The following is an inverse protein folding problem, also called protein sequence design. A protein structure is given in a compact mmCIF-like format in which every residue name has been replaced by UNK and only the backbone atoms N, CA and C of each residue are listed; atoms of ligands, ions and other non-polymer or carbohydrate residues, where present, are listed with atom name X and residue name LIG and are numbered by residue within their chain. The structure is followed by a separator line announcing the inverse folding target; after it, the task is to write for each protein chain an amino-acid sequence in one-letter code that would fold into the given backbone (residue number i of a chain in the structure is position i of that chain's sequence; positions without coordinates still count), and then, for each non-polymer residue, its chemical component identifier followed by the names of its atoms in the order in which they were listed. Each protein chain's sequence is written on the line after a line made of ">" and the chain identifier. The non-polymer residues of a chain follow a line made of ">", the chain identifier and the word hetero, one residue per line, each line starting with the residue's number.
data_IF_172251878242
#
_entry.id   IF_172251878242
#
_cell.length_a   1.000
_cell.length_b   1.000
_cell.length_c   1.000
_cell.angle_alpha   90.00
_cell.angle_beta   90.00
_cell.angle_gamma   90.00
#
_symmetry.space_group_name_H-M   'P 1'
#
loop_
_entity.id
_entity.type
_entity.pdbx_description
1 polymer ?
#
# COMPACT_ATOMS: atom_id res chain seq x y z
N UNK A 1 -24.03 16.84 -17.96
CA UNK A 1 -23.38 17.79 -17.88
C UNK A 1 -22.21 18.23 -16.72
N UNK A 2 -21.10 17.25 -17.01
CA UNK A 2 -20.64 17.75 -15.13
C UNK A 2 -19.70 18.82 -15.31
N UNK A 3 -20.06 19.59 -14.43
CA UNK A 3 -19.43 21.24 -14.28
C UNK A 3 -17.47 20.82 -14.67
N UNK A 4 -16.88 21.59 -15.01
CA UNK A 4 -15.31 21.70 -14.84
C UNK A 4 -14.94 22.17 -13.47
N UNK A 5 -14.40 21.36 -12.69
CA UNK A 5 -13.94 21.04 -11.24
C UNK A 5 -12.73 22.09 -11.53
N UNK A 6 -12.94 23.37 -11.37
CA UNK A 6 -12.34 24.55 -11.65
C UNK A 6 -11.10 24.55 -10.19
N UNK A 7 -10.27 23.70 -10.36
CA UNK A 7 -9.43 24.00 -8.61
C UNK A 7 -8.65 25.21 -9.06
N UNK A 8 -9.22 25.88 -8.06
CA UNK A 8 -8.57 27.55 -7.45
C UNK A 8 -7.02 27.32 -7.07
N UNK A 9 -6.08 27.24 -7.99
CA UNK A 9 -4.96 27.00 -7.94
C UNK A 9 -4.48 27.99 -7.03
N UNK A 10 -3.57 28.26 -5.85
CA UNK A 10 -3.49 29.59 -5.40
C UNK A 10 -2.22 29.78 -6.17
N UNK A 11 -1.46 31.12 -6.99
CA UNK A 11 -0.65 31.29 -7.41
C UNK A 11 0.84 31.10 -7.05
N UNK A 12 0.42 31.27 -5.72
CA UNK A 12 1.86 30.60 -4.55
C UNK A 12 2.04 29.02 -4.66
N UNK A 13 0.68 28.08 -4.76
CA UNK A 13 0.87 26.57 -4.98
C UNK A 13 1.68 26.50 -6.17
N UNK A 14 1.52 27.21 -7.46
CA UNK A 14 2.06 27.23 -8.33
C UNK A 14 3.64 27.42 -8.86
N UNK A 15 3.78 28.34 -7.71
CA UNK A 15 5.21 28.64 -7.85
C UNK A 15 6.00 27.95 -7.01
N UNK A 16 5.42 26.98 -5.96
CA UNK A 16 5.89 26.39 -4.83
C UNK A 16 6.08 24.63 -5.79
N UNK A 17 5.26 24.89 -6.58
CA UNK A 17 5.43 23.05 -7.68
C UNK A 17 6.49 23.44 -8.50
N UNK A 18 6.65 24.57 -9.29
CA UNK A 18 7.92 24.87 -10.18
C UNK A 18 9.04 24.64 -9.23
N UNK A 19 8.66 25.54 -7.96
CA UNK A 19 10.39 25.50 -7.42
C UNK A 19 10.55 23.55 -6.99
N UNK A 20 10.06 23.01 -7.00
CA UNK A 20 9.99 21.94 -6.30
C UNK A 20 10.40 20.76 -7.29
N UNK A 21 10.03 21.04 -8.33
CA UNK A 21 10.71 20.02 -10.00
C UNK A 21 11.87 20.44 -9.93
N UNK A 22 12.17 22.16 -9.79
CA UNK A 22 13.56 22.78 -9.76
C UNK A 22 14.08 22.32 -9.32
N UNK A 23 13.77 21.81 -7.84
CA UNK A 23 15.07 21.11 -6.45
C UNK A 23 15.06 19.72 -7.07
N UNK A 24 14.70 18.92 -7.69
CA UNK A 24 14.44 17.71 -8.42
C UNK A 24 13.24 17.09 -7.83
N UNK A 25 12.66 17.43 -6.89
CA UNK A 25 11.66 16.37 -6.63
C UNK A 25 11.09 15.96 -7.59
N UNK A 26 10.57 14.36 -7.69
CA UNK A 26 9.64 13.52 -8.63
C UNK A 26 8.29 13.78 -8.17
N UNK A 27 7.13 13.80 -9.09
CA UNK A 27 5.70 13.86 -9.03
C UNK A 27 5.61 12.50 -8.86
N UNK A 28 4.00 12.22 -7.80
CA UNK A 28 3.60 10.69 -8.03
C UNK A 28 2.79 10.96 -8.38
N UNK A 29 2.07 9.68 -9.51
CA UNK A 29 0.82 10.12 -9.89
C UNK A 29 0.07 8.80 -9.27
N UNK A 30 -1.36 8.74 -9.30
CA UNK A 30 -1.99 7.60 -8.69
C UNK A 30 -2.43 8.14 -7.27
N UNK A 31 -2.45 8.78 -6.60
CA UNK A 31 -2.44 8.97 -5.16
C UNK A 31 -4.12 10.02 -4.94
N UNK A 32 -5.14 9.01 -4.83
CA UNK A 32 -6.42 9.46 -4.41
C UNK A 32 -6.55 10.39 -3.00
N UNK A 33 -5.80 10.02 -2.18
CA UNK A 33 -6.24 9.99 -0.60
C UNK A 33 -4.93 10.06 0.05
N UNK A 34 -4.46 10.80 0.80
CA UNK A 34 -3.56 11.00 1.40
C UNK A 34 -4.52 11.36 3.01
N UNK A 35 -4.00 10.33 3.88
CA UNK A 35 -4.69 10.73 5.53
C UNK A 35 -3.19 10.35 6.13
N UNK A 36 -3.01 11.82 7.43
CA UNK A 36 -2.11 11.84 8.13
C UNK A 36 -2.82 11.60 9.79
N UNK A 37 -2.73 10.40 11.02
CA UNK A 37 -3.02 10.28 12.04
C UNK A 37 -2.08 11.57 12.78
N UNK A 38 -2.67 12.15 13.65
CA UNK A 38 -2.20 12.83 14.70
C UNK A 38 -2.32 11.83 15.80
N UNK A 39 -1.91 13.04 17.31
CA UNK A 39 -1.67 12.14 18.34
C UNK A 39 -2.73 12.01 19.23
N UNK A 40 -4.05 12.37 19.06
CA UNK A 40 -5.14 11.72 19.44
C UNK A 40 -6.30 11.72 18.83
N UNK A 41 -5.59 10.79 17.52
CA UNK A 41 -6.52 9.90 16.84
C UNK A 41 -7.21 10.85 15.96
N UNK A 42 -7.11 12.07 15.90
CA UNK A 42 -7.48 12.86 14.66
C UNK A 42 -6.94 13.03 13.48
N UNK A 43 -7.65 12.71 12.30
CA UNK A 43 -7.10 12.21 10.96
C UNK A 43 -7.31 13.11 10.26
N UNK A 44 -6.70 13.91 9.80
CA UNK A 44 -6.54 14.69 8.58
C UNK A 44 -6.68 13.98 7.10
N UNK A 45 -6.93 14.22 6.42
CA UNK A 45 -7.26 13.83 5.29
C UNK A 45 -7.57 14.55 3.97
N UNK A 46 -6.61 14.52 2.77
CA UNK A 46 -6.86 15.13 1.40
C UNK A 46 -6.81 14.42 0.86
N UNK A 47 -8.11 14.83 -0.07
CA UNK A 47 -8.96 13.92 -1.59
C UNK A 47 -8.25 14.47 -2.88
N UNK A 48 -7.76 13.57 -3.61
CA UNK A 48 -7.23 14.10 -4.80
C UNK A 48 -5.79 14.95 -4.57
N UNK A 49 -4.86 14.56 -3.95
CA UNK A 49 -3.91 15.40 -3.30
C UNK A 49 -2.59 15.11 -4.77
N UNK A 50 -1.74 16.14 -4.77
CA UNK A 50 -0.58 16.14 -5.60
C UNK A 50 0.49 15.86 -4.98
N UNK A 51 1.49 14.95 -5.16
CA UNK A 51 2.39 14.42 -4.33
C UNK A 51 3.79 14.54 -4.91
N UNK A 52 4.48 15.01 -4.13
CA UNK A 52 5.84 15.01 -4.84
C UNK A 52 6.85 14.15 -4.06
N UNK A 53 8.02 13.80 -4.13
CA UNK A 53 9.06 12.48 -3.59
C UNK A 53 10.08 13.46 -3.93
N UNK A 54 11.04 13.58 -2.60
CA UNK A 54 12.37 13.78 -2.81
C UNK A 54 13.62 12.18 -2.72
N UNK A 55 14.81 12.09 -3.30
CA UNK A 55 15.40 11.57 -3.16
C UNK A 55 15.86 10.53 -2.01
N UNK A 56 15.69 11.71 -0.74
CA UNK A 56 15.71 11.34 0.57
C UNK A 56 14.22 10.91 1.17
N UNK A 57 13.51 10.12 0.21
CA UNK A 57 12.32 9.27 0.87
C UNK A 57 11.15 10.34 1.69
N UNK A 58 11.57 11.59 1.49
CA UNK A 58 10.21 12.57 1.92
C UNK A 58 9.16 12.37 1.11
N UNK A 59 8.29 12.99 1.36
CA UNK A 59 6.58 13.02 0.53
C UNK A 59 6.30 14.56 1.27
N UNK A 60 5.51 15.47 0.01
CA UNK A 60 5.28 16.88 -0.12
C UNK A 60 3.70 16.66 -0.75
N UNK A 61 2.83 16.92 -0.01
CA UNK A 61 1.95 17.02 -0.47
C UNK A 61 0.93 17.90 -0.46
N UNK A 62 0.73 18.25 -1.78
CA UNK A 62 -0.35 19.40 -2.03
C UNK A 62 -1.97 18.97 -2.43
N UNK A 63 -2.54 20.14 -1.27
CA UNK A 63 -4.00 19.73 -1.86
C UNK A 63 -4.55 20.47 -0.28
N UNK A 64 -6.16 20.72 -0.50
CA UNK A 64 -7.02 20.99 1.07
C UNK A 64 -7.12 19.96 2.13
N UNK A 65 -6.63 20.04 3.66
CA UNK A 65 -6.62 18.89 4.55
C UNK A 65 -8.45 19.04 4.85
N UNK A 66 -8.79 17.90 5.04
CA UNK A 66 -10.45 18.38 5.32
C UNK A 66 -10.18 17.06 7.27
N UNK A 67 -10.42 17.88 8.48
CA UNK A 67 -10.45 17.00 9.63
C UNK A 67 -11.65 15.54 9.14
N UNK A 68 -11.24 14.50 9.23
CA UNK A 68 -11.95 13.20 8.99
C UNK A 68 -12.38 12.61 10.73
N UNK A 69 -13.54 13.01 10.96
CA UNK A 69 -13.67 11.87 12.11
C UNK A 69 -14.05 10.81 11.84
N UNK A 70 -13.39 9.85 11.77
CA UNK A 70 -13.49 8.66 11.59
C UNK A 70 -13.92 7.63 12.86
N UNK A 71 -13.60 8.10 14.05
CA UNK A 71 -13.91 7.77 15.34
C UNK A 71 -15.85 7.75 15.20
N UNK A 72 -16.14 9.30 14.63
CA UNK A 72 -17.71 9.07 15.06
C UNK A 72 -18.13 8.33 13.62
N UNK A 73 -17.93 8.38 12.42
CA UNK A 73 -18.20 7.30 11.56
C UNK A 73 -18.06 5.89 11.69
N UNK A 74 -17.74 5.67 12.56
CA UNK A 74 -17.19 4.07 13.28
C UNK A 74 -18.24 3.49 13.66
N UNK A 75 -18.47 5.05 15.33
CA UNK A 75 -19.21 4.39 16.00
C UNK A 75 -20.94 4.66 15.56
N UNK A 76 -21.37 5.79 14.52
CA UNK A 76 -22.57 5.37 13.97
C UNK A 76 -22.71 4.67 12.98
N UNK A 77 -21.87 3.86 12.30
CA UNK A 77 -21.93 2.59 11.59
C UNK A 77 -21.86 1.62 12.28
N UNK A 78 -21.66 1.14 13.66
CA UNK A 78 -21.70 -0.10 14.63
C UNK A 78 -22.97 -0.02 14.96
N UNK A 79 -23.27 1.69 15.96
CA UNK A 79 -24.64 1.61 16.07
C UNK A 79 -26.00 0.98 15.45
N UNK A 80 -25.89 1.36 14.15
CA UNK A 80 -26.82 0.91 12.90
C UNK A 80 -26.63 -0.31 12.55
N UNK A 81 -25.49 -1.19 12.04
CA UNK A 81 -25.33 -2.18 12.13
C UNK A 81 -26.12 -3.09 13.63
N UNK A 82 -26.14 -2.77 14.73
CA UNK A 82 -26.83 -3.02 15.55
C UNK A 82 -27.87 -2.92 15.73
N UNK A 83 -28.92 -2.02 15.03
CA UNK A 83 -29.82 -1.89 14.81
C UNK A 83 -30.51 -2.71 13.48
N UNK A 84 -29.74 -2.78 12.85
CA UNK A 84 -30.37 -3.48 11.36
C UNK A 84 -30.40 -4.70 11.73
N UNK A 85 -29.96 -5.61 12.45
CA UNK A 85 -30.45 -7.10 12.80
C UNK A 85 -29.66 -8.10 11.58
N UNK A 86 -28.57 -7.59 11.48
CA UNK A 86 -27.88 -8.60 9.71
C UNK A 86 -27.02 -9.03 11.20
N UNK A 87 -27.13 -10.17 11.71
CA UNK A 87 -26.26 -11.50 12.46
C UNK A 87 -25.81 -11.85 10.81
N UNK A 88 -24.00 -12.33 11.37
CA UNK A 88 -23.54 -13.75 10.41
C UNK A 88 -24.01 -14.37 11.41
N UNK A 89 -24.78 -15.34 10.92
CA UNK A 89 -25.64 -16.22 11.41
C UNK A 89 -24.80 -17.29 12.41
N UNK A 90 -24.86 -16.97 13.79
CA UNK A 90 -24.95 -17.88 15.26
C UNK A 90 -25.12 -19.29 14.32
N UNK A 91 -24.22 -19.89 13.92
CA UNK A 91 -24.50 -21.74 13.91
C UNK A 91 -22.95 -22.24 14.34
N UNK A 92 -22.38 -21.90 14.99
CA UNK A 92 -21.64 -22.59 16.40
C UNK A 92 -21.22 -22.00 16.96
N UNK A 93 -21.66 -21.24 17.97
CA UNK A 93 -21.68 -19.94 18.74
C UNK A 93 -22.61 -20.53 20.38
N UNK A 94 -22.58 -22.49 20.34
CA UNK A 94 -22.89 -22.82 21.81
C UNK A 94 -21.82 -23.24 22.63
N UNK A 95 -21.68 -22.36 23.99
CA UNK A 95 -21.02 -22.87 25.09
C UNK A 95 -19.27 -22.35 24.82
N UNK A 96 -18.80 -21.14 25.19
CA UNK A 96 -18.02 -20.94 26.10
C UNK A 96 -17.67 -18.82 26.62
N UNK A 97 -17.84 -18.68 27.91
CA UNK A 97 -17.83 -17.70 28.44
C UNK A 97 -16.30 -16.59 28.01
N UNK A 98 -16.41 -15.66 28.34
CA UNK A 98 -15.04 -14.39 28.04
C UNK A 98 -14.38 -14.23 28.45
N UNK A 99 -13.73 -15.59 29.42
CA UNK A 99 -12.56 -15.88 29.92
C UNK A 99 -11.88 -16.62 29.18
N UNK A 100 -12.74 -17.59 28.34
CA UNK A 100 -11.55 -18.54 27.66
C UNK A 100 -11.27 -18.08 26.37
N UNK A 101 -11.80 -17.25 26.04
CA UNK A 101 -11.79 -16.55 24.54
C UNK A 101 -10.18 -15.85 24.91
N UNK A 102 -9.94 -15.06 26.12
CA UNK A 102 -8.32 -14.32 26.52
C UNK A 102 -7.58 -15.48 26.34
N UNK A 103 -7.81 -16.53 27.19
CA UNK A 103 -6.79 -18.07 27.03
C UNK A 103 -6.19 -18.18 26.03
N UNK A 104 -7.36 -18.17 24.64
CA UNK A 104 -7.37 -18.84 23.80
C UNK A 104 -6.00 -17.80 22.89
N UNK A 105 -6.46 -16.45 22.81
CA UNK A 105 -5.88 -15.59 22.02
C UNK A 105 -4.07 -15.44 23.20
N UNK A 106 -4.12 -15.37 24.37
CA UNK A 106 -3.03 -15.64 24.88
C UNK A 106 -2.02 -16.52 24.56
N UNK A 107 -2.28 -18.11 24.01
CA UNK A 107 -1.91 -18.99 23.62
C UNK A 107 -1.73 -19.53 22.42
N UNK A 108 -2.42 -18.53 21.29
CA UNK A 108 -2.25 -18.08 19.94
C UNK A 108 -0.93 -17.29 19.74
N UNK A 109 -0.75 -16.68 20.69
CA UNK A 109 0.53 -15.27 21.22
C UNK A 109 1.73 -16.09 21.14
N UNK A 110 1.58 -16.94 22.09
CA UNK A 110 3.05 -17.15 22.67
C UNK A 110 3.36 -18.68 21.64
N UNK A 111 2.38 -19.12 20.72
CA UNK A 111 2.72 -19.80 19.55
C UNK A 111 3.51 -19.48 18.19
N UNK A 112 3.49 -17.99 18.39
CA UNK A 112 3.93 -17.34 17.30
C UNK A 112 5.28 -16.99 17.62
N UNK A 113 6.03 -17.10 18.57
CA UNK A 113 7.38 -17.08 18.78
C UNK A 113 7.97 -17.99 18.43
N UNK A 114 7.67 -19.08 18.34
CA UNK A 114 8.30 -20.67 17.84
C UNK A 114 7.75 -21.17 16.77
N UNK A 115 8.39 -20.84 15.77
CA UNK A 115 7.81 -20.96 14.33
C UNK A 115 7.41 -22.77 13.65
N UNK A 116 6.26 -23.31 13.15
CA UNK A 116 6.49 -23.11 12.24
C UNK A 116 4.38 -23.77 11.37
N UNK A 117 4.64 -23.64 10.29
CA UNK A 117 3.32 -24.26 9.94
C UNK A 117 2.55 -23.31 9.27
N UNK A 118 2.91 -22.61 7.99
CA UNK A 118 2.91 -23.10 6.52
C UNK A 118 1.19 -23.18 6.04
N UNK A 119 0.80 -22.63 5.26
CA UNK A 119 -0.57 -22.21 4.30
C UNK A 119 0.43 -21.49 2.78
N UNK A 120 0.58 -22.55 2.18
CA UNK A 120 0.63 -21.91 0.48
C UNK A 120 -0.20 -21.16 -0.12
N UNK A 121 -0.10 -19.95 -0.81
CA UNK A 121 1.21 -19.76 -1.79
C UNK A 121 0.44 -18.81 -2.39
N UNK A 122 1.30 -16.95 -2.41
CA UNK A 122 1.60 -16.15 -3.30
C UNK A 122 2.77 -15.78 -2.83
N UNK A 123 3.90 -15.59 -3.51
CA UNK A 123 5.32 -15.24 -4.01
C UNK A 123 5.01 -14.05 -3.65
N UNK A 124 5.20 -12.81 -2.93
CA UNK A 124 5.01 -11.10 -2.85
C UNK A 124 6.57 -11.09 -2.28
N UNK A 125 7.43 -12.39 -2.59
CA UNK A 125 8.98 -11.87 -1.68
C UNK A 125 9.64 -10.97 -2.56
N UNK A 126 9.74 -9.87 -1.81
CA UNK A 126 11.15 -8.99 -2.21
C UNK A 126 11.86 -9.29 -2.17
N UNK A 127 12.15 -9.92 -3.94
CA UNK A 127 13.46 -10.79 -4.47
C UNK A 127 14.51 -9.58 -4.56
N UNK A 128 15.15 -9.65 -3.39
CA UNK A 128 16.47 -8.59 -3.52
C UNK A 128 16.94 -8.88 -4.75
N UNK A 129 17.55 -7.76 -5.27
CA UNK A 129 18.30 -7.39 -6.73
C UNK A 129 19.92 -7.75 -6.61
N UNK A 130 20.08 -8.12 -5.20
CA UNK A 130 21.56 -8.54 -4.59
C UNK A 130 22.60 -7.86 -5.61
N UNK A 131 23.58 -9.14 -6.76
CA UNK A 131 24.58 -8.79 -7.57
C UNK A 131 24.13 -8.41 -9.07
N UNK A 132 22.98 -8.73 -9.40
CA UNK A 132 21.96 -8.14 -10.72
C UNK A 132 22.04 -6.62 -10.90
N UNK A 133 22.23 -6.16 -12.23
CA UNK A 133 22.58 -5.05 -12.53
C UNK A 133 20.60 -4.49 -12.45
N UNK A 134 20.07 -3.23 -12.13
CA UNK A 134 18.88 -2.84 -12.42
C UNK A 134 18.19 -2.93 -13.69
N UNK A 135 19.50 -2.44 -14.75
CA UNK A 135 19.83 -2.06 -16.17
C UNK A 135 18.90 -3.29 -17.01
N UNK A 136 19.74 -4.16 -16.21
CA UNK A 136 19.41 -5.58 -17.29
C UNK A 136 18.20 -6.25 -16.67
N UNK A 137 17.51 -6.24 -15.33
CA UNK A 137 16.40 -6.36 -15.42
C UNK A 137 15.13 -5.65 -16.05
N UNK A 138 15.65 -4.28 -15.79
CA UNK A 138 15.04 -3.42 -16.60
C UNK A 138 14.89 -4.02 -18.41
N UNK A 139 15.84 -4.47 -18.98
CA UNK A 139 16.05 -4.64 -20.00
C UNK A 139 15.14 -5.68 -20.02
N UNK A 140 15.38 -7.12 -19.66
CA UNK A 140 14.44 -8.34 -19.44
C UNK A 140 13.10 -7.83 -19.34
N UNK A 141 12.79 -7.18 -17.80
CA UNK A 141 11.07 -6.42 -18.42
C UNK A 141 10.59 -6.46 -19.62
N UNK A 142 11.26 -5.12 -20.22
CA UNK A 142 11.05 -4.73 -21.32
C UNK A 142 10.85 -5.46 -22.67
N UNK A 143 11.49 -6.29 -23.04
CA UNK A 143 11.85 -7.15 -23.78
C UNK A 143 10.69 -8.70 -24.00
N UNK A 144 10.95 -8.95 -22.70
CA UNK A 144 10.18 -10.80 -22.54
C UNK A 144 8.30 -9.43 -21.93
N UNK A 145 8.39 -8.43 -21.11
CA UNK A 145 7.08 -8.12 -20.60
C UNK A 145 6.34 -8.81 -19.36
N UNK A 146 7.32 -9.14 -18.84
CA UNK A 146 7.24 -9.80 -17.45
C UNK A 146 7.56 -9.44 -15.91
N UNK A 147 6.85 -9.46 -14.95
CA UNK A 147 6.80 -9.25 -13.64
C UNK A 147 8.79 -8.93 -13.24
N UNK A 148 8.32 -7.60 -12.72
CA UNK A 148 9.89 -7.64 -12.10
C UNK A 148 10.62 -9.23 -11.37
N UNK A 149 9.57 -9.48 -10.95
CA UNK A 149 10.24 -10.94 -9.83
C UNK A 149 10.67 -11.96 -10.77
N UNK A 150 9.86 -12.13 -11.60
CA UNK A 150 10.25 -13.27 -12.61
C UNK A 150 11.07 -13.12 -13.97
N UNK A 151 11.91 -11.69 -14.00
CA UNK A 151 12.72 -10.98 -14.50
C UNK A 151 13.78 -11.66 -13.99
N UNK A 152 13.62 -10.76 -11.99
CA UNK A 152 15.14 -11.72 -11.27
C UNK A 152 15.03 -13.04 -11.16
N UNK A 153 14.01 -13.82 -11.24
CA UNK A 153 14.17 -14.75 -10.98
C UNK A 153 15.25 -15.53 -11.98
N UNK A 154 14.72 -15.48 -13.64
CA UNK A 154 15.56 -15.67 -14.75
C UNK A 154 16.35 -15.50 -14.57
N UNK A 155 17.26 -13.91 -14.64
CA UNK A 155 18.55 -13.50 -14.36
C UNK A 155 19.08 -14.42 -13.48
N UNK A 156 18.76 -14.47 -12.25
CA UNK A 156 19.48 -15.68 -11.19
C UNK A 156 19.61 -16.89 -12.06
N UNK A 157 18.84 -17.14 -12.57
CA UNK A 157 19.05 -18.88 -12.69
C UNK A 157 19.97 -18.94 -14.10
N UNK A 158 19.94 -17.99 -14.70
CA UNK A 158 21.03 -17.85 -15.86
C UNK A 158 22.10 -16.71 -15.70
N UNK A 159 22.77 -17.08 -14.34
CA UNK A 159 23.77 -16.47 -13.95
C UNK A 159 24.06 -15.23 -14.31
N UNK A 160 23.20 -13.69 -14.48
CA UNK A 160 23.05 -12.66 -15.28
C UNK A 160 23.15 -12.85 -16.84
N UNK A 161 22.96 -13.87 -17.40
CA UNK A 161 22.98 -13.67 -18.65
C UNK A 161 21.33 -13.43 -19.31
N UNK A 162 21.85 -12.01 -19.86
CA UNK A 162 20.54 -11.34 -20.52
C UNK A 162 19.61 -12.06 -21.36
N UNK A 163 20.58 -12.52 -22.48
CA UNK A 163 20.12 -12.86 -23.61
C UNK A 163 19.45 -14.29 -23.26
N UNK A 164 19.87 -15.25 -22.23
CA UNK A 164 19.09 -16.85 -22.09
C UNK A 164 17.88 -16.42 -21.16
N UNK A 165 18.09 -14.84 -20.30
CA UNK A 165 17.05 -14.80 -19.85
C UNK A 165 15.89 -14.44 -20.35
N UNK A 166 15.83 -13.34 -21.47
CA UNK A 166 15.10 -13.17 -22.61
C UNK A 166 14.49 -14.02 -23.09
N UNK A 167 15.30 -15.79 -23.60
CA UNK A 167 14.79 -16.33 -24.50
C UNK A 167 14.23 -17.48 -23.65
N UNK A 168 14.33 -17.61 -22.23
CA UNK A 168 13.96 -18.34 -21.43
C UNK A 168 12.53 -18.07 -20.93
N UNK A 169 11.47 -16.41 -21.11
CA UNK A 169 11.06 -15.62 -20.86
C UNK A 169 9.61 -15.22 -22.10
N UNK A 170 10.24 -15.04 -23.04
CA UNK A 170 9.93 -15.17 -24.59
C UNK A 170 10.16 -16.19 -25.44
N UNK A 171 8.94 -16.96 -25.31
CA UNK A 171 8.14 -18.09 -26.02
C UNK A 171 7.23 -17.71 -27.37
#
# INVERSE_FOLDING_TARGET
>A
MSAPNVSILSKNEKKSKDMLVKLGLKRVPGIIRVAYRKKNNEIIAIEKPEVYRTPGGNYVVFGEPKVDDFTQKLAAAQEQAQASGIVPSEADVATKSPADIQADMQAAADAIESGAGKVEEEDDGEVDAGDLSNDDIELVMQQANVAKNDAIKALKSHNGDIVNAIMSLSK
#
